data_IF_080026309740
#
_entry.id   IF_080026309740
#
_cell.length_a   1.000
_cell.length_b   1.000
_cell.length_c   1.000
_cell.angle_alpha   90.00
_cell.angle_beta   90.00
_cell.angle_gamma   90.00
#
_symmetry.space_group_name_H-M   'P 1'
#
loop_
_entity.id
_entity.type
_entity.pdbx_description
1 polymer ?
#
# COMPACT_ATOMS: atom_id res chain seq x y z
N UNK A 1 29.88 23.13 46.40
CA UNK A 1 30.12 23.36 44.75
C UNK A 1 29.12 22.91 43.94
N UNK A 2 27.93 24.14 43.86
CA UNK A 2 26.54 23.17 43.17
C UNK A 2 27.12 23.33 41.75
N UNK A 3 26.61 22.02 41.17
CA UNK A 3 26.85 21.63 39.23
C UNK A 3 24.84 22.44 38.99
N UNK A 4 24.42 23.66 38.12
CA UNK A 4 23.09 23.31 38.08
C UNK A 4 23.13 23.10 36.38
N UNK A 5 23.02 22.26 36.07
CA UNK A 5 22.53 21.83 34.60
C UNK A 5 21.32 20.88 34.99
N UNK A 6 20.35 21.19 34.96
CA UNK A 6 19.13 20.65 34.78
C UNK A 6 18.44 21.16 33.38
N UNK A 7 18.64 20.51 32.41
CA UNK A 7 18.35 20.47 31.05
C UNK A 7 16.93 20.44 31.33
N UNK A 8 15.95 21.27 31.05
CA UNK A 8 14.93 21.22 30.50
C UNK A 8 14.35 20.82 29.06
N UNK A 9 14.63 19.26 28.77
CA UNK A 9 13.39 18.83 27.57
C UNK A 9 12.46 19.62 27.92
N UNK A 10 12.26 20.61 26.84
CA UNK A 10 10.88 20.89 26.14
C UNK A 10 10.53 19.15 25.64
N UNK A 11 9.38 19.27 26.40
CA UNK A 11 8.44 17.93 25.57
C UNK A 11 7.40 19.18 24.48
N UNK A 12 8.03 19.11 23.21
CA UNK A 12 7.54 19.44 22.19
C UNK A 12 6.14 18.59 22.44
N UNK A 13 5.01 18.67 22.74
CA UNK A 13 4.09 18.47 22.28
C UNK A 13 3.95 18.49 20.71
N UNK A 14 3.49 17.45 20.22
CA UNK A 14 3.00 17.29 18.84
C UNK A 14 1.89 17.64 18.59
N UNK A 15 1.62 18.70 18.16
CA UNK A 15 0.04 19.36 17.72
C UNK A 15 -0.14 18.11 17.04
N UNK A 16 -1.21 17.68 17.50
CA UNK A 16 -2.18 16.82 16.89
C UNK A 16 -3.04 17.59 15.31
N UNK A 17 -2.40 17.41 14.23
CA UNK A 17 -3.54 18.30 13.46
C UNK A 17 -4.57 17.87 13.13
N UNK A 18 -5.58 19.15 13.27
CA UNK A 18 -7.28 18.86 12.99
C UNK A 18 -7.66 19.12 12.01
N UNK A 19 -8.10 17.75 11.44
CA UNK A 19 -8.45 18.13 9.89
C UNK A 19 -9.59 17.65 9.43
N UNK A 20 -10.54 18.54 8.42
CA UNK A 20 -11.80 18.27 7.63
C UNK A 20 -11.47 17.42 6.35
N UNK A 21 -12.18 16.27 6.43
CA UNK A 21 -12.33 15.53 5.07
C UNK A 21 -13.92 16.18 4.24
N UNK A 22 -12.98 16.23 2.69
CA UNK A 22 -14.02 16.24 2.11
C UNK A 22 -14.32 15.41 0.73
N UNK A 23 -15.33 15.29 0.09
CA UNK A 23 -15.62 14.63 -0.62
C UNK A 23 -16.87 14.87 -1.88
N UNK A 24 -16.75 14.89 -3.23
CA UNK A 24 -17.12 15.00 -4.17
C UNK A 24 -18.10 13.47 -4.71
N UNK A 25 -19.28 13.66 -4.30
CA UNK A 25 -20.28 12.67 -4.86
C UNK A 25 -20.80 13.20 -6.39
N UNK A 26 -20.38 12.32 -7.34
CA UNK A 26 -20.56 12.24 -8.82
C UNK A 26 -22.29 11.66 -9.21
N UNK A 27 -22.55 10.38 -8.68
CA UNK A 27 -23.17 9.39 -8.83
C UNK A 27 -23.70 8.86 -7.47
N UNK A 28 -24.88 8.80 -7.74
CA UNK A 28 -26.11 7.97 -6.30
C UNK A 28 -25.46 6.46 -6.05
N UNK A 29 -24.78 6.19 -6.83
CA UNK A 29 -23.98 4.53 -6.62
C UNK A 29 -22.76 5.00 -6.30
N UNK A 30 -22.04 6.30 -6.36
CA UNK A 30 -20.69 6.32 -5.27
C UNK A 30 -20.76 6.80 -3.87
N UNK A 31 -20.23 5.79 -3.03
CA UNK A 31 -20.13 5.25 -2.10
C UNK A 31 -18.97 6.60 -1.18
N UNK A 32 -18.91 7.62 -1.79
CA UNK A 32 -18.72 8.54 -0.54
C UNK A 32 -18.40 8.94 0.62
N UNK A 33 -19.61 8.05 1.36
CA UNK A 33 -19.49 8.19 2.81
C UNK A 33 -18.17 7.46 3.03
N UNK A 34 -18.72 6.47 2.80
CA UNK A 34 -17.45 5.23 3.10
C UNK A 34 -16.22 5.40 2.63
N UNK A 35 -15.90 6.30 2.07
CA UNK A 35 -14.19 6.59 1.19
C UNK A 35 -14.15 7.65 2.03
N UNK A 36 -15.02 8.71 2.10
CA UNK A 36 -14.71 9.90 3.63
C UNK A 36 -14.75 8.78 4.93
N UNK A 37 -14.56 7.47 5.31
CA UNK A 37 -14.59 6.91 6.42
C UNK A 37 -13.43 6.16 6.39
N UNK A 38 -13.37 5.68 5.26
CA UNK A 38 -11.62 4.95 4.84
C UNK A 38 -10.39 6.43 5.01
N UNK A 39 -10.88 7.42 4.50
CA UNK A 39 -10.14 8.49 4.09
C UNK A 39 -9.42 8.72 6.00
N UNK A 40 -10.63 8.74 7.25
CA UNK A 40 -10.61 8.97 8.30
C UNK A 40 -9.59 8.25 8.92
N UNK A 41 -9.30 6.59 8.63
CA UNK A 41 -8.31 5.77 9.58
C UNK A 41 -6.93 5.85 8.45
N UNK A 42 -7.11 6.53 7.14
CA UNK A 42 -5.51 6.87 7.06
C UNK A 42 -4.97 8.13 7.59
N UNK A 43 -6.18 9.22 7.53
CA UNK A 43 -5.77 10.45 8.33
C UNK A 43 -5.31 10.22 10.14
N UNK A 44 -6.08 9.52 10.27
CA UNK A 44 -5.98 8.68 12.15
C UNK A 44 -4.02 7.98 11.83
N UNK A 45 -4.22 7.18 10.74
CA UNK A 45 -2.83 6.44 10.88
C UNK A 45 -1.68 7.60 10.51
N UNK A 46 -2.28 8.38 10.00
CA UNK A 46 -0.95 9.59 9.66
C UNK A 46 -0.71 10.90 10.78
N UNK A 47 -1.61 10.48 11.73
CA UNK A 47 -1.44 10.62 13.04
C UNK A 47 -2.12 12.28 12.93
N UNK A 48 -2.81 12.42 12.10
CA UNK A 48 -4.06 13.71 12.12
C UNK A 48 -5.59 13.17 12.82
N UNK A 49 -5.87 13.78 13.87
CA UNK A 49 -7.33 13.89 14.12
C UNK A 49 -8.47 14.88 13.23
N UNK A 50 -9.36 13.57 12.32
CA UNK A 50 -11.02 14.06 11.86
C UNK A 50 -11.72 15.03 12.57
N UNK A 51 -12.19 16.26 12.73
CA UNK A 51 -12.83 17.16 13.13
C UNK A 51 -14.37 17.38 12.34
N UNK A 52 -14.32 16.82 11.10
CA UNK A 52 -15.75 16.60 10.36
C UNK A 52 -15.42 16.27 8.64
N UNK A 53 -16.38 15.99 8.36
CA UNK A 53 -16.51 15.07 6.82
C UNK A 53 -17.55 16.17 6.30
N UNK A 54 -16.80 16.28 5.21
CA UNK A 54 -17.86 17.48 4.17
C UNK A 54 -18.57 16.36 2.83
N UNK A 55 -19.78 16.19 2.47
CA UNK A 55 -19.76 16.17 1.03
C UNK A 55 -20.43 17.04 0.49
N UNK A 56 -20.37 16.64 -0.98
CA UNK A 56 -20.75 17.94 -1.95
C UNK A 56 -21.41 16.77 -3.44
N UNK A 57 -22.47 17.03 -3.56
CA UNK A 57 -23.31 16.19 -5.10
C UNK A 57 -23.30 17.19 -5.78
N UNK A 58 -22.78 16.37 -7.01
CA UNK A 58 -22.86 17.34 -7.74
C UNK A 58 -22.28 16.43 -9.34
N UNK A 59 -22.39 16.90 -10.16
CA UNK A 59 -22.81 16.04 -11.46
C UNK A 59 -21.48 15.98 -12.31
N UNK A 60 -20.25 17.02 -12.14
CA UNK A 60 -18.62 16.90 -12.38
C UNK A 60 -18.00 17.46 -11.20
N UNK A 61 -17.14 17.26 -11.02
CA UNK A 61 -15.85 18.21 -10.08
C UNK A 61 -15.93 19.58 -10.32
N UNK A 62 -15.70 20.01 -9.71
CA UNK A 62 -15.13 21.47 -9.89
C UNK A 62 -13.80 21.86 -10.60
N UNK A 63 -13.68 22.61 -11.59
CA UNK A 63 -12.20 22.17 -12.11
C UNK A 63 -11.58 23.27 -11.91
N UNK A 64 -11.56 24.50 -10.94
CA UNK A 64 -10.80 25.26 -10.29
C UNK A 64 -10.54 25.26 -8.74
N UNK A 65 -11.63 24.34 -8.26
CA UNK A 65 -11.65 24.34 -6.69
C UNK A 65 -12.25 23.33 -6.19
N UNK A 66 -12.11 22.15 -7.02
CA UNK A 66 -12.91 20.58 -6.41
C UNK A 66 -14.27 20.76 -5.81
N UNK A 67 -14.30 21.54 -5.22
CA UNK A 67 -15.69 21.77 -4.98
C UNK A 67 -16.30 23.54 -5.26
N UNK A 68 -17.35 23.43 -5.02
CA UNK A 68 -18.18 24.82 -5.54
C UNK A 68 -18.07 25.67 -3.99
N UNK A 69 -18.58 27.23 -4.56
CA UNK A 69 -18.54 28.31 -3.54
C UNK A 69 -18.98 28.25 -2.25
N UNK A 70 -20.10 27.77 -2.55
CA UNK A 70 -20.98 27.68 -1.15
C UNK A 70 -20.44 26.55 -0.36
N UNK A 71 -20.21 25.62 -0.77
CA UNK A 71 -18.99 24.55 -0.38
C UNK A 71 -18.03 24.77 0.70
N UNK A 72 -16.69 25.64 -0.05
CA UNK A 72 -16.16 26.45 0.69
C UNK A 72 -16.37 26.97 1.47
N UNK A 73 -17.54 28.09 1.91
CA UNK A 73 -17.64 28.83 2.54
C UNK A 73 -18.04 28.01 3.94
N UNK A 74 -18.80 26.53 3.94
CA UNK A 74 -19.27 25.82 4.98
C UNK A 74 -18.04 24.62 5.42
N UNK A 75 -17.12 24.48 4.67
CA UNK A 75 -15.68 24.11 5.04
C UNK A 75 -15.01 25.59 5.96
N UNK A 76 -15.18 26.75 5.57
CA UNK A 76 -14.68 27.78 6.57
C UNK A 76 -15.12 27.74 7.36
N UNK A 77 -16.59 27.95 7.47
CA UNK A 77 -17.51 28.29 8.81
C UNK A 77 -16.75 26.96 9.66
N UNK A 78 -16.90 25.38 9.35
CA UNK A 78 -16.63 24.28 10.55
C UNK A 78 -15.09 24.34 10.73
N UNK A 79 -14.45 24.97 10.18
CA UNK A 79 -12.82 25.17 10.05
C UNK A 79 -12.99 25.90 11.48
N UNK A 80 -14.12 27.63 11.37
CA UNK A 80 -13.36 28.19 12.37
C UNK A 80 -14.10 27.34 13.99
N UNK A 81 -15.25 26.84 13.63
CA UNK A 81 -15.95 26.19 14.32
C UNK A 81 -15.35 24.91 15.06
N UNK A 82 -14.40 24.45 14.76
CA UNK A 82 -13.64 23.34 15.24
C UNK A 82 -12.23 23.38 15.44
N UNK A 83 -11.73 24.70 14.67
CA UNK A 83 -10.08 25.08 14.85
C UNK A 83 -9.41 23.63 14.02
N UNK A 84 -10.17 23.84 13.19
CA UNK A 84 -9.37 22.80 12.20
C UNK A 84 -8.79 23.74 11.06
N UNK A 85 -7.17 23.21 11.42
CA UNK A 85 -6.01 23.55 10.85
C UNK A 85 -5.17 22.98 9.22
N UNK A 86 -6.61 22.39 8.46
CA UNK A 86 -6.27 21.72 7.80
C UNK A 86 -7.31 21.36 6.68
N UNK A 87 -7.65 20.66 5.55
CA UNK A 87 -8.93 20.12 4.93
C UNK A 87 -7.53 18.53 3.86
N UNK A 88 -8.24 17.38 4.01
CA UNK A 88 -7.98 16.44 3.20
C UNK A 88 -8.80 16.23 2.55
N UNK A 89 -9.13 15.97 0.82
CA UNK A 89 -9.68 15.84 0.05
C UNK A 89 -9.43 14.36 -0.37
N UNK A 90 -10.85 13.79 -0.77
CA UNK A 90 -10.40 12.08 -0.86
C UNK A 90 -10.75 12.10 -2.52
N UNK A 91 -10.06 12.93 -3.63
CA UNK A 91 -9.96 12.38 -4.94
C UNK A 91 -8.31 13.29 -5.00
N UNK A 92 -7.65 12.27 -6.04
CA UNK A 92 -6.43 13.60 -6.46
C UNK A 92 -6.91 14.78 -7.04
N UNK A 93 -6.23 15.96 -6.21
CA UNK A 93 -6.77 17.28 -6.95
C UNK A 93 -5.41 18.04 -8.16
N UNK A 94 -5.59 18.31 -8.89
CA UNK A 94 -5.06 18.99 -10.05
C UNK A 94 -4.02 20.36 -9.34
N UNK A 95 -3.50 20.50 -9.49
CA UNK A 95 -2.28 21.89 -8.80
C UNK A 95 -2.95 23.11 -8.83
N UNK A 96 -4.16 23.40 -9.25
CA UNK A 96 -4.66 24.59 -10.04
C UNK A 96 -5.53 24.40 -8.52
N UNK A 97 -6.41 23.50 -8.66
CA UNK A 97 -7.54 22.97 -7.53
C UNK A 97 -6.83 23.13 -6.06
N UNK A 98 -5.67 22.32 -6.16
CA UNK A 98 -5.06 22.74 -4.35
C UNK A 98 -4.43 24.09 -4.09
N UNK A 99 -3.53 24.67 -5.10
CA UNK A 99 -3.75 25.85 -4.82
C UNK A 99 -4.62 27.13 -4.54
N UNK A 100 -5.72 27.00 -5.05
CA UNK A 100 -6.75 27.86 -5.72
C UNK A 100 -7.66 27.27 -3.98
N UNK A 101 -7.94 26.00 -3.46
CA UNK A 101 -8.55 26.00 -1.99
C UNK A 101 -7.23 26.60 -1.13
N UNK A 102 -6.22 26.42 -1.30
CA UNK A 102 -5.03 26.86 -0.24
C UNK A 102 -5.39 28.50 0.24
N UNK A 103 -5.65 29.06 -1.07
CA UNK A 103 -5.77 30.85 -1.38
C UNK A 103 -7.11 31.25 -0.60
N UNK A 104 -7.92 30.07 -0.85
CA UNK A 104 -9.51 30.77 -0.41
C UNK A 104 -10.08 30.20 1.04
N UNK A 105 -9.25 28.92 1.52
CA UNK A 105 -9.40 28.48 2.52
C UNK A 105 -8.24 28.77 3.82
N UNK A 106 -7.34 29.50 3.09
CA UNK A 106 -6.23 30.19 3.96
C UNK A 106 -5.26 29.19 5.00
N UNK A 107 -5.43 28.35 4.77
CA UNK A 107 -5.06 26.45 5.26
C UNK A 107 -4.34 25.58 4.65
N UNK A 108 -3.55 24.78 4.94
CA UNK A 108 -2.76 23.21 4.18
C UNK A 108 -4.01 22.56 3.89
N UNK A 109 -3.89 22.13 2.34
CA UNK A 109 -4.96 21.89 1.50
C UNK A 109 -4.28 20.15 1.58
N UNK A 110 -4.70 19.05 2.08
CA UNK A 110 -3.83 17.57 0.85
C UNK A 110 -5.09 16.91 -0.36
N UNK A 111 -4.14 16.20 -0.68
CA UNK A 111 -5.20 15.09 -1.10
C UNK A 111 -5.24 13.31 -0.22
N UNK A 112 -5.43 12.76 -1.29
CA UNK A 112 -5.64 11.55 -0.20
C UNK A 112 -3.77 11.15 -0.81
N UNK A 113 -3.72 11.25 -2.63
CA UNK A 113 -2.34 10.74 -2.60
C UNK A 113 -1.43 11.60 -1.39
N UNK A 114 -1.08 12.44 -1.80
CA UNK A 114 -0.31 13.13 -0.34
C UNK A 114 -0.32 12.10 0.80
N UNK A 115 -1.47 12.41 1.65
CA UNK A 115 -1.86 11.28 2.73
C UNK A 115 -1.21 9.64 2.83
N UNK A 116 -1.10 10.01 1.42
CA UNK A 116 -1.25 8.02 1.76
C UNK A 116 0.69 7.76 1.52
N UNK A 117 1.40 9.59 0.58
CA UNK A 117 2.52 9.24 0.46
C UNK A 117 3.54 9.80 2.12
N UNK A 118 2.49 10.37 2.83
CA UNK A 118 3.27 10.94 3.92
C UNK A 118 3.04 9.08 5.33
N UNK A 119 2.27 8.38 4.68
CA UNK A 119 2.40 6.93 5.98
C UNK A 119 2.71 6.48 5.15
N UNK A 120 3.37 6.41 4.08
CA UNK A 120 4.22 5.09 3.17
C UNK A 120 5.89 5.76 3.80
N UNK A 121 6.02 7.37 3.92
CA UNK A 121 7.50 7.46 4.47
C UNK A 121 7.55 7.58 5.89
N UNK A 122 6.39 7.69 6.56
CA UNK A 122 6.92 6.75 8.09
C UNK A 122 7.18 5.50 8.20
N UNK A 123 6.73 4.61 7.09
CA UNK A 123 6.69 2.94 7.67
C UNK A 123 7.98 3.02 6.64
N UNK A 124 8.54 3.45 5.90
CA UNK A 124 9.66 2.74 5.22
C UNK A 124 10.76 2.35 5.91
N UNK A 125 11.51 1.63 6.65
CA UNK A 125 12.57 1.06 6.76
C UNK A 125 13.42 0.57 6.18
N UNK A 126 12.97 0.09 5.01
CA UNK A 126 14.08 -0.36 3.99
C UNK A 126 14.75 0.43 3.05
N UNK A 127 16.25 0.51 2.95
CA UNK A 127 16.98 1.67 1.98
C UNK A 127 15.52 1.50 0.35
N UNK A 128 15.49 0.10 0.10
CA UNK A 128 14.62 0.37 -1.43
C UNK A 128 13.54 1.27 -1.09
N UNK A 129 12.53 0.19 -0.12
CA UNK A 129 11.42 1.25 0.29
C UNK A 129 11.31 2.68 0.79
N UNK A 130 12.27 2.89 0.94
CA UNK A 130 13.05 4.47 0.87
C UNK A 130 13.35 5.65 -0.40
N UNK A 131 13.45 4.71 -0.78
CA UNK A 131 14.23 5.33 -2.14
C UNK A 131 12.77 5.53 -2.84
N UNK A 132 12.00 4.18 -2.93
CA UNK A 132 10.89 4.11 -3.31
C UNK A 132 9.50 5.52 -3.41
N UNK A 133 9.41 5.59 -1.56
CA UNK A 133 8.99 6.40 -1.42
C UNK A 133 9.69 7.99 -1.96
N UNK A 134 10.89 8.52 -1.48
CA UNK A 134 10.92 9.68 -2.32
C UNK A 134 10.49 9.89 -3.73
N UNK A 135 10.88 8.65 -4.54
CA UNK A 135 10.79 8.55 -5.65
C UNK A 135 9.26 9.22 -5.93
N UNK A 136 8.23 8.69 -5.52
CA UNK A 136 6.72 9.00 -5.55
C UNK A 136 6.93 10.41 -5.23
N UNK A 137 7.16 10.65 -3.85
CA UNK A 137 6.90 12.25 -3.60
C UNK A 137 7.53 13.02 -4.61
N UNK A 138 8.95 13.02 -5.18
CA UNK A 138 9.30 14.04 -5.98
C UNK A 138 8.79 14.08 -7.40
N UNK A 139 7.93 12.61 -7.70
CA UNK A 139 7.22 12.72 -8.55
C UNK A 139 6.12 13.76 -8.44
N UNK A 140 5.09 13.22 -7.43
CA UNK A 140 4.36 13.92 -6.97
C UNK A 140 4.11 15.83 -7.35
N UNK A 141 5.59 15.89 -6.40
CA UNK A 141 5.58 17.35 -6.65
C UNK A 141 6.15 17.72 -7.78
N UNK A 142 7.00 17.41 -8.59
CA UNK A 142 6.87 17.57 -10.21
C UNK A 142 5.56 17.66 -11.07
N UNK A 143 4.93 17.10 -10.80
CA UNK A 143 3.70 17.36 -11.37
C UNK A 143 3.03 18.81 -10.78
N UNK A 144 3.07 18.98 -9.96
CA UNK A 144 2.56 19.98 -9.11
C UNK A 144 2.87 21.41 -9.69
N UNK A 145 4.59 21.24 -9.74
CA UNK A 145 5.32 22.63 -10.41
C UNK A 145 5.10 22.81 -11.61
N UNK A 146 4.29 21.79 -12.53
CA UNK A 146 4.16 22.31 -14.05
C UNK A 146 2.73 23.10 -14.26
N UNK A 147 1.62 23.34 -12.78
CA UNK A 147 0.62 23.97 -12.99
C UNK A 147 1.16 25.41 -12.78
N UNK A 148 1.87 25.54 -11.18
CA UNK A 148 2.08 27.18 -10.99
C UNK A 148 3.11 27.98 -12.26
N UNK A 149 3.68 27.34 -13.27
CA UNK A 149 4.52 28.07 -14.57
C UNK A 149 3.13 29.13 -14.90
N UNK A 150 2.41 28.34 -15.29
CA UNK A 150 1.16 29.34 -16.03
C UNK A 150 0.69 30.03 -15.27
N UNK A 151 -0.04 29.89 -13.93
CA UNK A 151 -0.40 31.41 -13.45
C UNK A 151 0.26 32.29 -13.18
N UNK A 152 1.78 32.30 -12.46
CA UNK A 152 3.30 32.97 -12.19
C UNK A 152 2.98 33.90 -13.71
N UNK A 153 3.08 33.20 -14.76
CA UNK A 153 3.24 34.00 -16.14
C UNK A 153 2.24 34.91 -16.34
N UNK A 154 1.20 35.11 -15.79
CA UNK A 154 0.16 35.92 -15.96
C UNK A 154 0.46 37.20 -15.34
N UNK A 155 0.84 36.86 -13.99
CA UNK A 155 1.24 38.09 -12.94
C UNK A 155 2.48 39.08 -13.57
N UNK A 156 3.59 38.41 -14.40
CA UNK A 156 4.65 39.14 -15.34
C UNK A 156 4.32 39.70 -16.45
N UNK A 157 3.78 41.11 -16.92
CA UNK A 157 3.71 41.77 -17.88
C UNK A 157 4.81 41.67 -18.74
N UNK A 158 4.69 41.35 -19.96
CA UNK A 158 5.95 41.52 -21.04
C UNK A 158 6.10 40.17 -21.95
N UNK A 159 6.08 40.39 -23.36
CA UNK A 159 6.60 39.53 -24.24
C UNK A 159 8.15 39.79 -24.13
N UNK A 160 8.78 38.00 -23.27
CA UNK A 160 10.25 38.10 -23.67
C UNK A 160 10.94 38.06 -22.67
N UNK A 161 10.15 38.62 -20.95
CA UNK A 161 11.08 38.76 -19.77
C UNK A 161 10.18 37.62 -18.46
N UNK A 162 11.32 36.57 -18.92
CA UNK A 162 11.38 36.02 -17.26
C UNK A 162 11.77 36.17 -16.22
N UNK A 163 10.27 36.10 -15.71
CA UNK A 163 10.67 36.96 -14.31
C UNK A 163 11.42 36.21 -13.22
N UNK A 164 11.79 36.60 -12.19
CA UNK A 164 12.64 35.92 -11.37
C UNK A 164 12.26 34.45 -10.55
N UNK A 165 10.69 34.21 -10.68
CA UNK A 165 9.79 33.27 -10.21
C UNK A 165 10.15 32.23 -11.18
N UNK A 166 10.13 32.70 -12.34
CA UNK A 166 10.17 31.58 -13.34
C UNK A 166 11.34 31.08 -13.52
N UNK A 167 12.73 31.82 -12.95
CA UNK A 167 14.10 31.11 -12.83
C UNK A 167 14.09 30.11 -12.53
N UNK A 168 13.46 30.29 -10.60
CA UNK A 168 13.78 29.47 -9.03
C UNK A 168 13.03 28.61 -9.95
N UNK A 169 11.01 28.15 -10.41
CA UNK A 169 10.72 27.52 -10.74
C UNK A 169 11.59 26.07 -11.92
N UNK A 170 12.29 26.47 -12.65
CA UNK A 170 12.44 25.98 -14.25
C UNK A 170 13.80 25.50 -13.04
N UNK A 171 14.98 25.80 -11.78
CA UNK A 171 15.67 25.58 -11.43
C UNK A 171 15.56 24.28 -10.16
N UNK A 172 14.21 24.56 -9.62
CA UNK A 172 13.80 23.59 -8.86
C UNK A 172 13.47 22.27 -9.56
N UNK A 173 12.92 22.61 -10.96
CA UNK A 173 12.51 21.56 -11.48
C UNK A 173 13.22 20.70 -12.13
N UNK A 174 14.49 21.30 -12.66
CA UNK A 174 15.96 20.43 -13.05
C UNK A 174 16.33 19.73 -11.91
N UNK A 175 16.07 20.56 -10.69
CA UNK A 175 16.91 19.47 -9.88
C UNK A 175 16.23 18.36 -9.46
N UNK A 176 14.85 18.63 -9.30
CA UNK A 176 13.86 17.72 -9.04
C UNK A 176 13.81 16.06 -10.03
N UNK A 177 13.84 16.63 -11.45
CA UNK A 177 14.12 16.04 -12.05
C UNK A 177 15.30 14.98 -12.26
N UNK A 178 16.39 15.63 -12.04
CA UNK A 178 18.06 15.40 -11.38
C UNK A 178 18.26 14.16 -10.57
N UNK A 179 17.35 14.66 -9.39
CA UNK A 179 17.13 13.50 -8.44
C UNK A 179 16.36 12.33 -8.70
N UNK A 180 15.42 12.21 -9.65
CA UNK A 180 14.30 11.44 -9.87
C UNK A 180 15.02 10.37 -10.87
N UNK A 181 15.99 11.04 -11.84
CA UNK A 181 17.03 10.56 -12.44
C UNK A 181 17.97 9.69 -11.41
N UNK A 182 18.41 10.14 -10.93
CA UNK A 182 19.50 9.17 -10.26
C UNK A 182 18.97 8.53 -9.03
N UNK A 183 17.69 8.64 -8.09
CA UNK A 183 16.47 7.55 -7.43
C UNK A 183 16.47 6.12 -8.41
N UNK A 184 16.00 6.79 -9.58
CA UNK A 184 15.92 5.55 -10.22
C UNK A 184 17.39 4.43 -11.03
N UNK A 185 18.08 5.18 -10.97
CA UNK A 185 19.33 4.40 -11.43
C UNK A 185 19.63 3.64 -9.86
N UNK A 186 19.30 4.11 -8.70
CA UNK A 186 19.13 3.60 -7.61
C UNK A 186 18.67 2.69 -7.11
N UNK A 187 17.66 2.53 -7.65
CA UNK A 187 16.37 1.77 -7.91
C UNK A 187 16.71 0.31 -8.46
N UNK A 188 17.26 1.34 -9.94
CA UNK A 188 17.57 -0.54 -10.75
C UNK A 188 18.75 -1.26 -10.34
N UNK A 189 19.83 -0.66 -9.40
CA UNK A 189 21.02 -1.71 -8.91
C UNK A 189 20.52 -2.55 -8.20
N UNK A 190 19.42 -1.75 -7.16
CA UNK A 190 18.40 -3.02 -6.01
C UNK A 190 17.66 -4.30 -6.43
N UNK A 191 16.83 -3.71 -7.97
CA UNK A 191 15.87 -4.72 -8.58
C UNK A 191 17.23 -5.69 -8.87
N UNK A 192 18.28 -5.51 -9.49
CA UNK A 192 19.22 -6.22 -10.03
C UNK A 192 19.83 -7.18 -9.34
N UNK A 193 20.58 -6.84 -7.84
CA UNK A 193 20.99 -7.30 -6.72
C UNK A 193 19.92 -8.14 -6.18
N UNK A 194 18.50 -8.05 -6.28
CA UNK A 194 17.35 -8.94 -5.83
C UNK A 194 17.19 -9.91 -6.45
N UNK A 195 17.26 -9.71 -8.37
CA UNK A 195 17.16 -10.97 -9.29
C UNK A 195 17.92 -11.94 -9.22
N UNK A 196 19.52 -11.32 -9.00
CA UNK A 196 20.11 -12.56 -8.79
C UNK A 196 20.44 -12.93 -7.23
N UNK A 197 19.39 -12.55 -6.58
CA UNK A 197 19.18 -13.81 -4.84
C UNK A 197 18.07 -14.69 -5.03
N UNK A 198 17.17 -13.91 -5.99
CA UNK A 198 16.07 -14.90 -6.57
C UNK A 198 16.28 -16.01 -7.34
N UNK A 199 17.44 -15.88 -8.36
CA UNK A 199 18.05 -17.17 -8.72
C UNK A 199 18.79 -17.80 -8.41
N UNK A 200 19.01 -17.44 -7.42
CA UNK A 200 20.09 -18.40 -6.26
C UNK A 200 18.72 -19.22 -5.43
N UNK A 201 17.71 -18.31 -4.79
CA UNK A 201 16.18 -19.16 -4.44
C UNK A 201 16.14 -20.27 -5.46
N UNK A 202 15.75 -20.16 -6.21
CA UNK A 202 15.22 -20.89 -7.35
C UNK A 202 15.60 -22.24 -7.69
N UNK A 203 16.95 -21.93 -7.47
CA UNK A 203 17.91 -23.58 -7.91
C UNK A 203 17.97 -23.92 -6.42
N UNK A 204 17.13 -23.38 -5.28
CA UNK A 204 16.65 -24.65 -4.38
C UNK A 204 15.38 -24.93 -4.38
N UNK A 205 14.45 -24.74 -5.42
CA UNK A 205 13.44 -25.43 -5.76
C UNK A 205 12.47 -25.12 -4.68
N UNK A 206 12.22 -23.96 -3.35
CA UNK A 206 11.49 -23.73 -2.36
C UNK A 206 10.18 -23.12 -3.30
N UNK A 207 9.10 -23.43 -3.18
CA UNK A 207 7.90 -22.69 -3.75
C UNK A 207 7.52 -21.20 -2.57
N UNK A 208 6.91 -20.41 -3.58
CA UNK A 208 6.55 -19.40 -3.12
C UNK A 208 4.79 -19.00 -3.29
N UNK A 209 4.04 -17.77 -2.27
CA UNK A 209 2.83 -18.00 -1.74
C UNK A 209 3.20 -16.04 -1.53
N UNK A 210 2.65 -15.56 -2.49
CA UNK A 210 2.57 -14.06 -2.04
C UNK A 210 1.23 -13.87 -1.29
N UNK A 211 1.37 -13.01 -0.04
CA UNK A 211 -0.04 -12.95 0.97
C UNK A 211 -0.31 -11.59 0.39
N UNK A 212 -1.67 -11.32 -0.31
CA UNK A 212 -2.08 -10.64 -1.01
C UNK A 212 -3.44 -9.95 -0.31
N UNK A 213 -4.08 -8.68 -0.63
CA UNK A 213 -5.52 -8.54 0.44
C UNK A 213 -5.43 -6.82 0.67
N UNK A 214 -6.62 -6.24 0.92
CA UNK A 214 -7.39 -5.02 1.23
C UNK A 214 -6.24 -4.74 2.25
N UNK A 215 -5.87 -3.50 2.86
CA UNK A 215 -4.92 -3.13 3.81
C UNK A 215 -5.94 -3.23 4.75
N UNK A 216 -5.23 -3.72 6.08
CA UNK A 216 -6.09 -3.94 7.04
C UNK A 216 -6.39 -5.55 7.18
N UNK A 217 -6.47 -6.21 6.17
CA UNK A 217 -7.25 -7.12 5.92
C UNK A 217 -7.02 -8.81 7.01
N UNK A 218 -5.60 -8.07 7.57
CA UNK A 218 -5.04 -9.19 8.55
C UNK A 218 -3.70 -10.11 7.99
N UNK A 219 -3.05 -9.54 7.12
CA UNK A 219 -1.85 -10.32 6.64
C UNK A 219 -0.94 -10.60 6.75
N UNK A 220 -0.19 -9.53 7.97
CA UNK A 220 0.52 -9.34 8.88
C UNK A 220 0.42 -10.67 9.66
N UNK A 221 -0.64 -10.34 10.72
CA UNK A 221 -1.08 -11.10 11.44
C UNK A 221 -1.31 -12.68 11.41
N UNK A 222 -1.75 -12.77 9.70
CA UNK A 222 -1.65 -14.19 9.10
C UNK A 222 -0.27 -15.24 9.21
N UNK A 223 0.55 -14.13 8.74
CA UNK A 223 2.24 -14.17 8.11
C UNK A 223 2.75 -14.41 9.70
N UNK A 224 2.61 -13.73 11.09
CA UNK A 224 2.91 -13.82 12.35
C UNK A 224 2.55 -15.24 12.79
N UNK A 225 1.06 -15.46 12.89
CA UNK A 225 0.40 -16.38 13.47
C UNK A 225 0.93 -18.01 12.77
N UNK A 226 1.28 -17.97 11.79
CA UNK A 226 1.43 -18.90 10.43
C UNK A 226 3.54 -19.30 10.95
N UNK A 227 4.42 -18.20 11.23
CA UNK A 227 5.66 -18.50 11.08
C UNK A 227 5.89 -18.26 12.64
N UNK A 228 5.27 -17.70 13.38
CA UNK A 228 6.33 -17.01 14.82
C UNK A 228 7.27 -16.04 14.26
N UNK A 229 6.38 -15.22 13.01
CA UNK A 229 7.77 -13.77 12.83
C UNK A 229 8.02 -12.57 13.41
N UNK A 230 7.35 -12.41 14.38
CA UNK A 230 7.35 -11.27 15.23
C UNK A 230 6.83 -9.48 14.14
N UNK A 231 6.49 -10.16 12.80
CA UNK A 231 6.35 -8.79 12.04
C UNK A 231 5.19 -7.97 12.37
N UNK A 232 5.64 -6.20 12.57
CA UNK A 232 4.97 -5.71 13.20
C UNK A 232 3.48 -5.78 12.78
N UNK A 233 2.59 -5.85 13.20
CA UNK A 233 0.96 -6.27 13.22
C UNK A 233 0.52 -5.42 14.18
N UNK A 234 0.36 -3.50 13.16
CA UNK A 234 -0.99 -2.81 13.76
C UNK A 234 -2.35 -2.79 13.15
N UNK A 235 -3.21 -2.40 14.16
CA UNK A 235 -4.27 -2.41 13.61
C UNK A 235 -4.60 -0.96 12.79
N UNK A 236 -3.88 -0.31 11.75
CA UNK A 236 -3.39 0.19 10.94
C UNK A 236 -3.43 0.00 9.65
N UNK A 237 -4.17 1.22 8.76
CA UNK A 237 -3.93 1.19 7.30
C UNK A 237 -2.51 1.85 6.92
N UNK A 238 -1.96 0.17 5.97
CA UNK A 238 -0.37 0.68 5.40
C UNK A 238 0.45 -0.01 6.35
N UNK A 239 0.06 -0.67 7.70
CA UNK A 239 1.24 -0.94 8.87
C UNK A 239 2.38 -1.77 8.28
N UNK A 240 2.36 -2.71 7.36
CA UNK A 240 3.41 -3.44 6.32
C UNK A 240 3.64 -2.17 4.71
N UNK A 241 5.03 -2.05 4.81
CA UNK A 241 5.06 -1.47 3.38
C UNK A 241 6.38 -1.96 2.73
N UNK A 242 7.57 -2.42 3.47
CA UNK A 242 8.36 -3.50 2.92
C UNK A 242 8.13 -5.03 3.08
N UNK A 243 8.01 -5.72 1.66
CA UNK A 243 7.86 -7.21 1.78
C UNK A 243 8.74 -7.64 2.93
N UNK A 244 7.89 -8.75 3.38
CA UNK A 244 8.50 -9.15 4.66
C UNK A 244 8.50 -10.98 4.09
N UNK A 245 9.39 -12.00 3.97
CA UNK A 245 9.19 -13.71 3.45
C UNK A 245 9.77 -13.75 5.04
N UNK A 246 9.55 -15.52 5.00
CA UNK A 246 9.26 -16.18 5.85
C UNK A 246 8.93 -17.73 5.80
N UNK A 247 9.94 -18.33 5.74
CA UNK A 247 9.66 -20.08 5.60
C UNK A 247 8.43 -20.68 6.77
N UNK A 248 7.69 -21.37 6.13
CA UNK A 248 6.33 -22.20 6.51
C UNK A 248 6.76 -23.81 6.67
N UNK A 249 7.15 -24.03 7.47
CA UNK A 249 7.32 -25.72 6.93
C UNK A 249 5.79 -26.28 7.80
N UNK A 250 5.47 -27.22 6.74
CA UNK A 250 4.19 -28.11 7.01
C UNK A 250 4.18 -29.47 7.24
N UNK A 251 3.29 -29.68 8.20
CA UNK A 251 3.01 -30.94 9.19
C UNK A 251 3.74 -32.34 7.96
N UNK A 252 3.85 -32.55 6.94
CA UNK A 252 4.77 -33.34 5.67
C UNK A 252 5.94 -33.29 6.05
N UNK A 253 6.66 -31.83 6.43
CA UNK A 253 8.16 -30.99 6.68
C UNK A 253 8.73 -30.67 5.14
N UNK A 254 7.43 -30.62 4.59
CA UNK A 254 7.80 -29.63 3.08
C UNK A 254 8.04 -27.79 3.75
N UNK A 255 8.33 -27.50 2.73
CA UNK A 255 8.22 -25.68 3.23
C UNK A 255 8.33 -24.93 2.19
N UNK A 256 7.14 -23.71 2.21
CA UNK A 256 6.79 -23.12 1.37
C UNK A 256 7.23 -21.47 2.21
N UNK A 257 7.65 -20.54 1.21
CA UNK A 257 8.02 -19.28 1.59
C UNK A 257 6.80 -18.47 1.37
N UNK A 258 6.29 -17.35 2.56
CA UNK A 258 5.00 -16.99 2.81
C UNK A 258 5.71 -15.58 2.40
N UNK A 259 5.17 -14.63 1.84
CA UNK A 259 5.73 -12.99 1.65
C UNK A 259 4.36 -12.32 1.65
N UNK A 260 4.44 -11.34 2.98
CA UNK A 260 3.63 -10.56 3.17
C UNK A 260 3.80 -9.36 2.38
N UNK A 261 3.15 -8.61 1.76
CA UNK A 261 2.87 -7.93 0.52
C UNK A 261 2.10 -6.24 1.22
N UNK A 262 2.26 -5.19 0.86
CA UNK A 262 1.97 -4.05 1.06
C UNK A 262 0.31 -3.87 1.04
N UNK A 263 -1.01 -3.48 1.86
CA UNK A 263 -1.63 -3.83 1.53
C UNK A 263 -2.72 -2.45 -0.13
N UNK A 264 -3.46 -3.18 -0.74
CA UNK A 264 -4.38 -2.61 -1.50
C UNK A 264 -5.80 -1.90 -0.44
N UNK A 265 -5.43 -0.60 -1.86
CA UNK A 265 -6.84 0.40 -0.91
C UNK A 265 -7.50 0.93 -2.42
N UNK A 266 -8.60 1.71 -2.45
CA UNK A 266 -9.33 2.23 -3.16
C UNK A 266 -8.78 3.64 -3.18
N UNK A 267 -8.71 3.62 -4.83
CA UNK A 267 -8.81 5.21 -5.00
C UNK A 267 -6.73 5.18 -5.31
N UNK A 268 -6.05 3.73 -5.20
CA UNK A 268 -4.27 4.27 -5.26
C UNK A 268 -3.75 4.81 -6.34
N UNK A 269 -3.90 5.94 -6.17
CA UNK A 269 -2.71 6.31 -7.28
C UNK A 269 -2.01 5.65 -8.35
N UNK A 270 -1.96 5.94 -9.72
CA UNK A 270 -1.75 5.10 -10.63
C UNK A 270 0.31 5.30 -10.53
N UNK A 271 0.97 6.38 -10.27
CA UNK A 271 2.05 7.29 -9.76
C UNK A 271 2.20 6.44 -8.79
N UNK A 272 1.64 6.21 -7.79
CA UNK A 272 2.19 5.13 -6.74
C UNK A 272 2.28 3.43 -7.01
N UNK A 273 1.12 3.25 -7.72
CA UNK A 273 1.46 1.85 -8.39
C UNK A 273 2.51 1.64 -9.07
N UNK A 274 2.97 2.63 -9.65
CA UNK A 274 4.35 2.01 -10.57
C UNK A 274 5.42 2.50 -9.41
N UNK A 275 5.52 3.55 -8.60
CA UNK A 275 6.64 3.69 -7.44
C UNK A 275 6.64 2.38 -6.67
N UNK A 276 5.51 1.72 -6.58
CA UNK A 276 5.58 0.30 -5.69
C UNK A 276 5.67 -0.86 -6.31
N UNK A 277 5.64 -0.81 -7.72
CA UNK A 277 5.93 -2.23 -8.56
C UNK A 277 6.59 -3.11 -8.28
N UNK A 278 7.55 -2.91 -7.64
CA UNK A 278 8.46 -4.07 -7.25
C UNK A 278 8.05 -4.46 -5.94
N UNK A 279 7.41 -3.92 -4.85
CA UNK A 279 7.25 -4.54 -3.62
C UNK A 279 6.04 -5.36 -4.31
N UNK A 280 4.97 -4.79 -5.03
CA UNK A 280 3.67 -5.54 -5.41
C UNK A 280 4.38 -6.80 -6.43
N UNK A 281 5.35 -6.72 -7.11
CA UNK A 281 6.01 -7.89 -8.00
C UNK A 281 6.46 -9.25 -7.35
N UNK A 282 6.64 -9.16 -5.98
CA UNK A 282 6.79 -10.47 -5.02
C UNK A 282 5.51 -11.25 -5.41
N UNK A 283 4.38 -10.55 -5.94
CA UNK A 283 2.70 -11.34 -5.98
C UNK A 283 3.01 -11.62 -7.44
N UNK A 284 3.47 -10.82 -7.95
CA UNK A 284 3.85 -11.40 -9.65
C UNK A 284 5.15 -12.83 -10.14
N UNK A 285 6.47 -12.46 -8.72
CA UNK A 285 7.16 -13.76 -9.04
C UNK A 285 6.64 -15.10 -7.94
N UNK A 286 5.49 -15.41 -7.31
CA UNK A 286 4.93 -16.28 -6.35
C UNK A 286 4.61 -17.19 -7.29
N UNK A 287 4.86 -18.64 -6.77
CA UNK A 287 3.97 -19.61 -7.21
C UNK A 287 2.17 -19.81 -7.04
N UNK A 288 1.83 -19.00 -5.84
CA UNK A 288 1.12 -18.80 -5.52
C UNK A 288 0.01 -17.83 -4.89
N UNK A 289 -0.66 -17.49 -5.06
CA UNK A 289 -1.93 -16.27 -4.39
C UNK A 289 -2.28 -16.54 -3.29
N UNK A 290 -2.23 -15.99 -1.74
CA UNK A 290 -3.09 -16.10 -0.68
C UNK A 290 -3.41 -14.67 -0.42
N UNK A 291 -5.08 -14.95 -0.81
CA UNK A 291 -5.62 -13.39 -1.03
C UNK A 291 -6.53 -13.40 0.26
N UNK A 292 -6.04 -12.70 1.06
CA UNK A 292 -6.80 -12.43 3.05
C UNK A 292 -7.95 -11.05 2.68
N UNK A 293 -8.99 -12.07 3.02
CA UNK A 293 -10.07 -10.73 3.00
C UNK A 293 -10.72 -11.17 4.29
N UNK A 294 -10.90 -9.22 5.01
CA UNK A 294 -11.95 -8.95 6.12
C UNK A 294 -13.22 -9.44 5.83
N UNK A 295 -13.92 -10.44 6.47
CA UNK A 295 -15.28 -11.04 6.05
C UNK A 295 -16.42 -10.59 7.34
N UNK A 296 -15.51 -9.35 7.97
CA UNK A 296 -16.23 -8.69 9.06
C UNK A 296 -16.48 -7.25 8.61
N UNK A 297 -15.91 -7.02 7.60
CA UNK A 297 -15.90 -5.46 6.62
C UNK A 297 -17.39 -5.66 5.61
N UNK A 298 -18.51 -4.83 5.74
CA UNK A 298 -19.62 -4.73 4.77
C UNK A 298 -19.22 -4.37 3.58
N UNK A 299 -17.93 -3.86 3.03
CA UNK A 299 -17.39 -3.58 2.13
C UNK A 299 -16.66 -4.66 1.07
N UNK A 300 -16.44 -6.01 1.91
CA UNK A 300 -15.33 -7.03 1.45
C UNK A 300 -15.65 -7.53 -0.02
N UNK A 301 -17.04 -7.48 -0.45
CA UNK A 301 -16.99 -7.67 -2.36
C UNK A 301 -16.17 -6.83 -2.76
N UNK A 302 -16.27 -5.83 -2.64
CA UNK A 302 -16.01 -4.77 -3.45
C UNK A 302 -14.43 -4.28 -3.12
N UNK A 303 -13.97 -4.69 -1.88
CA UNK A 303 -12.36 -4.51 -1.52
C UNK A 303 -12.05 -5.95 -2.44
N UNK A 304 -12.64 -7.19 -2.38
CA UNK A 304 -12.04 -7.72 -3.30
C UNK A 304 -12.11 -7.76 -4.48
N UNK A 305 -13.19 -6.92 -5.29
CA UNK A 305 -12.74 -6.40 -6.42
C UNK A 305 -11.52 -5.45 -6.78
N UNK A 306 -11.11 -4.37 -6.12
CA UNK A 306 -10.16 -3.82 -5.65
C UNK A 306 -9.10 -4.43 -5.94
N UNK A 307 -8.27 -5.62 -4.78
CA UNK A 307 -7.70 -6.33 -5.42
C UNK A 307 -7.12 -7.45 -6.78
N UNK A 308 -8.27 -8.10 -7.25
CA UNK A 308 -8.25 -8.72 -8.74
C UNK A 308 -7.75 -7.65 -9.38
N UNK A 309 -8.48 -6.12 -9.39
CA UNK A 309 -8.45 -5.13 -10.78
C UNK A 309 -6.94 -4.55 -10.28
N UNK A 310 -6.14 -4.19 -9.06
CA UNK A 310 -4.55 -4.33 -8.92
C UNK A 310 -3.85 -5.40 -9.56
N UNK A 311 -4.10 -6.93 -8.82
CA UNK A 311 -3.79 -7.65 -9.69
C UNK A 311 -3.79 -7.67 -11.04
N UNK A 312 -4.21 -7.55 -11.71
CA UNK A 312 -4.83 -7.87 -13.39
C UNK A 312 -4.05 -6.49 -13.83
N UNK A 313 -3.69 -5.11 -13.33
CA UNK A 313 -3.33 -4.07 -13.38
C UNK A 313 -1.42 -5.10 -13.61
N UNK A 314 -0.98 -5.16 -12.46
CA UNK A 314 0.30 -5.75 -12.23
C UNK A 314 0.55 -7.05 -13.09
N UNK A 315 -0.29 -7.54 -14.11
CA UNK A 315 0.05 -8.44 -14.55
C UNK A 315 -0.02 -10.07 -14.16
N UNK A 316 -0.66 -10.11 -13.20
CA UNK A 316 -0.45 -11.59 -12.19
C UNK A 316 -1.94 -12.03 -12.51
N UNK A 317 -1.50 -12.76 -13.42
CA UNK A 317 -2.38 -13.82 -13.88
C UNK A 317 -1.93 -15.60 -13.72
N UNK A 318 -3.12 -16.29 -14.03
CA UNK A 318 -2.96 -17.69 -14.14
C UNK A 318 -2.24 -18.31 -12.88
N UNK A 319 -2.47 -17.76 -11.71
CA UNK A 319 -1.47 -18.32 -10.55
C UNK A 319 -3.06 -18.72 -9.24
N UNK A 320 -2.20 -19.95 -9.34
CA UNK A 320 -3.60 -20.60 -8.19
C UNK A 320 -3.47 -19.73 -6.77
N UNK A 321 -5.24 -19.64 -6.70
CA UNK A 321 -5.23 -18.33 -5.94
C UNK A 321 -5.93 -19.07 -4.72
N UNK A 322 -5.85 -18.84 -4.18
CA UNK A 322 -6.40 -19.20 -2.37
C UNK A 322 -6.97 -18.05 -1.84
N UNK A 323 -8.64 -17.85 -2.07
CA UNK A 323 -8.91 -16.76 -0.79
C UNK A 323 -9.75 -17.61 0.88
N UNK A 324 -8.18 -16.56 1.42
CA UNK A 324 -8.68 -16.63 2.75
C UNK A 324 -10.29 -15.87 3.50
N UNK A 325 -11.21 -15.95 3.68
CA UNK A 325 -12.03 -15.11 5.00
C UNK A 325 -11.85 -14.95 5.80
N UNK A 326 -11.19 -13.80 6.31
CA UNK A 326 -10.32 -13.62 7.50
C UNK A 326 -11.15 -12.89 8.60
N UNK A 327 -10.97 -12.91 10.13
CA UNK A 327 -11.58 -11.96 10.75
C UNK A 327 -13.54 -13.16 11.68
N UNK A 328 -13.10 -14.08 11.00
CA UNK A 328 -14.76 -14.79 11.82
C UNK A 328 -14.68 -14.91 12.97
N UNK A 329 -13.78 -14.60 14.12
CA UNK A 329 -13.97 -14.30 14.92
C UNK A 329 -15.18 -13.20 15.33
N UNK A 330 -15.19 -12.14 14.42
CA UNK A 330 -15.88 -10.63 15.01
C UNK A 330 -17.91 -11.25 14.52
N UNK A 331 -17.77 -12.54 14.07
CA UNK A 331 -19.18 -12.95 13.91
C UNK A 331 -19.88 -12.93 12.71
N UNK A 332 -18.96 -12.06 11.10
CA UNK A 332 -19.81 -11.80 10.32
C UNK A 332 -20.54 -13.25 9.68
N UNK A 333 -21.74 -13.48 9.34
CA UNK A 333 -22.34 -14.37 9.19
C UNK A 333 -22.56 -14.45 7.76
N UNK A 334 -21.48 -14.18 6.66
CA UNK A 334 -21.49 -13.60 5.71
C UNK A 334 -20.90 -15.15 4.70
N UNK A 335 -22.31 -15.43 3.83
CA UNK A 335 -21.91 -16.77 3.13
C UNK A 335 -21.35 -15.86 2.00
N UNK A 336 -20.26 -15.49 2.09
CA UNK A 336 -19.41 -15.17 0.81
C UNK A 336 -18.80 -15.94 -0.16
N UNK A 337 -18.41 -15.87 -1.33
CA UNK A 337 -17.78 -17.12 -2.39
C UNK A 337 -16.71 -16.47 -2.92
N UNK A 338 -15.87 -16.77 -3.21
CA UNK A 338 -14.67 -16.09 -4.55
C UNK A 338 -14.95 -16.64 -5.57
N UNK A 339 -15.46 -16.24 -6.76
CA UNK A 339 -15.47 -17.57 -7.90
C UNK A 339 -13.85 -17.14 -8.59
N UNK A 340 -13.05 -16.25 -8.64
CA UNK A 340 -12.01 -16.28 -9.01
C UNK A 340 -10.94 -17.40 -8.56
N UNK A 341 -11.26 -17.58 -7.10
CA UNK A 341 -10.11 -18.43 -6.43
C UNK A 341 -10.30 -19.93 -6.60
N UNK A 342 -9.49 -20.43 -6.88
CA UNK A 342 -9.27 -22.06 -7.15
C UNK A 342 -9.73 -22.84 -5.46
N UNK A 343 -9.35 -21.92 -4.66
CA UNK A 343 -9.78 -22.44 -3.11
C UNK A 343 -9.98 -21.61 -2.27
N UNK A 344 -11.51 -21.45 -1.08
CA UNK A 344 -11.39 -21.23 -0.34
C UNK A 344 -11.48 -21.47 0.70
N UNK A 345 -10.99 -20.58 2.45
CA UNK A 345 -10.50 -20.90 3.22
C UNK A 345 -11.21 -19.93 4.42
N UNK A 346 -12.06 -20.35 5.65
CA UNK A 346 -12.38 -19.52 6.73
C UNK A 346 -11.41 -19.54 7.74
N UNK A 347 -11.16 -18.13 8.24
CA UNK A 347 -9.66 -18.11 8.77
C UNK A 347 -10.05 -16.89 10.08
N UNK A 348 -9.65 -17.29 11.15
CA UNK A 348 -9.29 -15.83 12.08
C UNK A 348 -7.24 -16.16 12.61
N UNK A 349 -6.74 -15.16 12.03
CA UNK A 349 -5.56 -15.22 11.95
C UNK A 349 -5.15 -14.76 13.23
N UNK A 350 -6.18 -13.86 14.15
CA UNK A 350 -5.71 -13.58 15.61
C UNK A 350 -5.98 -14.94 16.53
N UNK A 351 -7.37 -15.72 16.35
CA UNK A 351 -7.17 -16.93 16.81
C UNK A 351 -6.56 -18.20 16.63
N UNK A 352 -5.97 -18.01 15.66
CA UNK A 352 -5.82 -19.38 14.67
C UNK A 352 -6.29 -20.18 14.17
N UNK A 353 -8.28 -19.91 14.57
CA UNK A 353 -9.04 -20.83 13.61
C UNK A 353 -8.93 -20.87 12.36
N UNK A 354 -9.20 -21.99 11.77
CA UNK A 354 -9.24 -22.54 10.43
C UNK A 354 -7.38 -22.70 9.58
N UNK A 355 -6.13 -22.32 10.67
CA UNK A 355 -5.07 -21.93 9.84
C UNK A 355 -4.27 -23.59 9.69
N UNK A 356 -4.75 -24.62 10.44
CA UNK A 356 -4.94 -25.94 10.17
C UNK A 356 -5.17 -26.71 8.61
N UNK A 357 -6.22 -26.32 8.36
CA UNK A 357 -6.64 -26.22 7.57
C UNK A 357 -6.13 -26.35 6.44
N UNK A 358 -5.59 -24.50 6.49
CA UNK A 358 -4.48 -23.91 5.46
C UNK A 358 -3.54 -24.63 5.13
N UNK A 359 -2.71 -24.88 6.71
CA UNK A 359 -1.64 -25.69 6.24
C UNK A 359 -1.74 -27.35 5.90
N UNK A 360 -2.87 -27.99 5.97
CA UNK A 360 -3.33 -29.17 4.77
C UNK A 360 -3.47 -29.11 3.74
N UNK A 361 -4.32 -27.96 3.31
CA UNK A 361 -4.87 -27.69 1.95
C UNK A 361 -2.91 -27.07 1.08
N UNK A 362 -2.48 -26.17 1.54
CA UNK A 362 -0.96 -25.78 1.06
C UNK A 362 -0.03 -27.32 0.81
N UNK A 363 0.15 -28.27 2.00
CA UNK A 363 0.77 -29.46 1.77
C UNK A 363 0.19 -30.15 0.75
N UNK A 364 -1.31 -30.48 0.43
CA UNK A 364 -1.92 -31.09 -0.62
C UNK A 364 -1.53 -30.54 -2.11
N UNK A 365 -1.73 -29.14 -1.98
CA UNK A 365 -1.28 -28.68 -3.05
C UNK A 365 0.19 -28.65 -3.75
N UNK A 366 1.20 -28.69 -2.72
CA UNK A 366 2.72 -28.77 -2.98
C UNK A 366 2.49 -30.35 -3.58
N UNK A 367 2.30 -30.96 -2.68
CA UNK A 367 2.37 -32.52 -2.94
C UNK A 367 1.37 -33.03 -4.32
N UNK A 368 0.56 -32.57 -5.31
CA UNK A 368 -0.15 -32.95 -6.63
C UNK A 368 0.62 -32.38 -7.49
N UNK A 369 1.86 -30.87 -7.26
CA UNK A 369 2.74 -30.62 -8.17
C UNK A 369 4.31 -31.70 -7.72
N UNK A 370 4.23 -32.48 -7.48
CA UNK A 370 5.14 -33.24 -7.06
C UNK A 370 4.84 -34.83 -8.04
N UNK A 371 6.56 -35.46 -8.80
CA UNK A 371 5.70 -36.57 -9.43
C UNK A 371 6.73 -37.48 -8.50
N UNK A 372 5.58 -38.42 -7.79
CA UNK A 372 6.17 -39.91 -7.88
C UNK A 372 7.12 -40.59 -8.46
N UNK A 373 8.05 -41.23 -8.14
CA UNK A 373 8.94 -41.89 -8.81
C UNK A 373 9.84 -42.88 -8.16
N UNK A 374 8.79 -43.88 -8.38
CA UNK A 374 10.12 -45.34 -7.78
C UNK A 374 11.18 -45.71 -8.87
N UNK A 375 12.42 -45.76 -8.25
CA UNK A 375 13.34 -46.70 -9.13
C UNK A 375 14.48 -47.15 -8.07
N UNK A 376 14.66 -48.05 -8.62
CA UNK A 376 16.42 -48.97 -7.80
C UNK A 376 17.31 -48.51 -8.26
N UNK A 377 17.99 -47.92 -7.62
CA UNK A 377 19.46 -47.60 -7.75
C UNK A 377 20.54 -48.65 -7.88
N UNK A 378 21.37 -49.39 -8.62
CA UNK A 378 22.59 -49.92 -8.58
C UNK A 378 23.78 -49.44 -7.19
N UNK A 379 24.61 -50.03 -7.02
CA UNK A 379 25.47 -49.39 -5.93
C UNK A 379 26.66 -48.68 -6.82
N UNK A 380 26.33 -48.81 -7.90
CA UNK A 380 27.44 -47.35 -9.01
C UNK A 380 26.65 -46.40 -9.26
N UNK A 381 25.41 -46.42 -8.96
CA UNK A 381 24.32 -45.09 -9.24
C UNK A 381 24.18 -44.37 -8.02
N UNK A 382 24.98 -44.64 -6.99
CA UNK A 382 24.30 -44.77 -4.99
C UNK A 382 24.82 -42.60 -5.46
N UNK A 383 25.79 -42.11 -5.93
CA UNK A 383 25.45 -40.56 -5.86
C UNK A 383 24.26 -39.99 -6.53
N UNK A 384 23.71 -40.48 -7.24
CA UNK A 384 22.37 -40.47 -7.98
C UNK A 384 21.43 -40.11 -6.33
N UNK A 385 21.06 -40.75 -5.95
CA UNK A 385 20.65 -40.65 -4.69
C UNK A 385 20.87 -39.54 -3.95
N UNK A 386 22.02 -39.18 -3.74
CA UNK A 386 22.84 -37.41 -3.41
C UNK A 386 21.99 -36.24 -4.00
N UNK A 387 21.88 -36.65 -4.97
CA UNK A 387 20.94 -35.64 -6.32
C UNK A 387 19.30 -35.26 -5.96
N UNK A 388 19.21 -36.54 -5.90
CA UNK A 388 17.88 -37.18 -5.51
C UNK A 388 17.13 -36.16 -4.65
N UNK A 389 18.35 -36.44 -3.05
CA UNK A 389 18.02 -35.83 -1.86
C UNK A 389 18.61 -34.18 -1.97
N UNK A 390 18.89 -33.46 -2.67
CA UNK A 390 19.08 -32.40 -3.09
C UNK A 390 18.06 -31.62 -4.09
N UNK A 391 17.31 -32.39 -4.98
CA UNK A 391 16.13 -32.36 -5.62
C UNK A 391 14.98 -32.68 -5.65
N UNK A 392 14.60 -33.28 -4.55
CA UNK A 392 13.31 -34.40 -4.25
C UNK A 392 13.41 -34.80 -2.71
N UNK A 393 12.38 -35.23 -2.58
CA UNK A 393 12.13 -35.72 -1.10
C UNK A 393 12.38 -37.44 -1.18
N UNK A 394 13.08 -37.91 -0.56
CA UNK A 394 12.86 -39.22 -0.18
C UNK A 394 12.00 -40.00 0.32
N UNK A 395 10.96 -41.00 0.25
CA UNK A 395 10.11 -41.49 1.00
C UNK A 395 11.03 -42.33 1.74
#
# INVERSE_FOLDING_TARGET
MDDPEGGFMEYIEEIQEQVILVGVQLDENDNVKESLDELEELADTAGAQTVGKIIQNRETVHPGTYIGKGKIEEVRALMLATDATGIICDDELSPAQMNNLEHELECKVMDRTLLILDIFAKHATTSEGKIQVELAQLRYRASRLVGLGASLSRLGGGIGTRGPGEKKLESDRRLIRKRITALKEELSQVEKHRELLRTGRTRGKMKTAAIVGYTNAGKSTLLNTLTGAGVLSEDKLFATLDPTTRALTLDDGQQILLTDTVGFIRKLPHNLVEAFKSTLEEARYADYIIHVVDCSNPQAVQQMEVVYDTLQELEVQGKKTITLFNKVDMGAAIRMRDSNADHTLKVSAKTGEGLEDLKALLGKILSEEQIYVEKLFTYQEAGKIQLIREYGQLL
#
